data_IF_737827128927
#
_entry.id   IF_737827128927
#
_cell.length_a   1.000
_cell.length_b   1.000
_cell.length_c   1.000
_cell.angle_alpha   90.00
_cell.angle_beta   90.00
_cell.angle_gamma   90.00
#
_symmetry.space_group_name_H-M   'P 1'
#
loop_
_entity.id
_entity.type
_entity.pdbx_description
1 polymer ?
#
# COMPACT_ATOMS: atom_id res chain seq x y z
N UNK A 1 -15.39 6.39 -1.01
CA UNK A 1 -15.04 6.81 -0.09
C UNK A 1 -14.32 5.73 0.57
N UNK A 2 -13.01 6.18 1.27
CA UNK A 2 -11.94 4.63 1.56
C UNK A 2 -11.14 5.40 3.13
N UNK A 3 -11.13 4.30 3.87
CA UNK A 3 -10.24 4.63 4.91
C UNK A 3 -8.44 4.47 4.94
N UNK A 4 -7.63 5.37 5.41
CA UNK A 4 -6.62 4.89 5.71
C UNK A 4 -6.29 3.95 7.07
N UNK A 5 -6.12 3.00 6.53
CA UNK A 5 -5.52 1.51 7.35
C UNK A 5 -4.96 1.32 7.99
N UNK A 6 -3.66 1.66 7.37
CA UNK A 6 -1.67 1.48 7.74
C UNK A 6 -0.83 2.59 6.64
N UNK A 7 0.17 2.52 7.52
CA UNK A 7 1.20 3.00 6.72
C UNK A 7 2.29 1.45 6.71
N UNK A 8 2.51 0.88 5.43
CA UNK A 8 3.85 0.43 5.15
C UNK A 8 4.78 0.88 5.02
N UNK A 9 6.10 0.73 5.13
CA UNK A 9 7.00 1.59 4.89
C UNK A 9 9.14 0.60 5.15
N UNK A 10 9.37 1.00 3.79
CA UNK A 10 11.29 0.41 3.75
C UNK A 10 12.19 1.33 4.61
N UNK A 11 12.14 0.68 5.83
CA UNK A 11 13.33 1.31 6.83
C UNK A 11 14.66 1.21 6.36
N UNK A 12 15.07 0.52 5.47
CA UNK A 12 16.25 0.83 4.46
C UNK A 12 16.51 1.62 3.06
N UNK A 13 15.16 2.59 3.31
CA UNK A 13 15.21 3.66 2.28
C UNK A 13 14.98 5.02 3.00
N UNK A 14 14.94 5.27 4.13
CA UNK A 14 15.14 6.22 4.22
C UNK A 14 14.40 6.23 5.68
N UNK A 15 13.80 7.13 6.91
CA UNK A 15 13.28 7.26 8.28
C UNK A 15 11.96 7.22 8.06
N UNK A 16 11.49 6.68 9.33
CA UNK A 16 10.18 6.44 9.72
C UNK A 16 9.38 7.84 9.24
N UNK A 17 8.49 7.83 8.39
CA UNK A 17 7.53 8.48 8.49
C UNK A 17 7.01 9.80 9.48
N UNK A 18 6.79 10.54 9.69
CA UNK A 18 5.62 11.29 10.78
C UNK A 18 4.19 10.76 10.11
N UNK A 19 3.28 9.97 10.97
CA UNK A 19 1.60 9.70 10.63
C UNK A 19 1.44 9.32 12.01
N UNK A 20 0.20 9.49 12.11
CA UNK A 20 -0.59 9.38 13.09
C UNK A 20 -1.58 7.57 12.63
N UNK A 21 -1.41 7.35 11.33
CA UNK A 21 -1.40 5.53 11.45
C UNK A 21 -0.76 4.63 11.33
N UNK A 22 -1.07 3.42 11.97
CA UNK A 22 -0.34 2.37 12.43
C UNK A 22 0.49 2.06 11.42
N UNK A 23 2.07 1.56 11.65
CA UNK A 23 3.21 1.74 10.58
C UNK A 23 3.88 -0.12 10.67
N UNK A 24 3.89 -0.20 9.32
CA UNK A 24 4.50 -1.34 9.42
C UNK A 24 5.68 -1.39 8.80
N UNK A 25 7.08 -2.25 9.06
CA UNK A 25 7.52 -2.53 8.24
C UNK A 25 7.33 -3.05 6.59
N UNK A 26 8.26 -2.99 5.94
CA UNK A 26 8.25 -3.76 4.32
C UNK A 26 9.77 -4.52 4.71
N UNK A 27 9.41 -5.79 4.55
CA UNK A 27 10.69 -6.85 4.07
C UNK A 27 10.41 -7.71 3.18
N UNK A 28 11.46 -8.33 2.97
CA UNK A 28 11.38 -9.00 1.63
C UNK A 28 10.29 -9.89 1.43
N UNK A 29 10.00 -10.30 2.55
CA UNK A 29 8.66 -11.90 2.48
C UNK A 29 7.47 -10.74 2.62
N UNK A 30 7.43 -9.99 2.47
CA UNK A 30 6.01 -9.38 3.06
C UNK A 30 5.26 -8.85 1.59
N UNK A 31 4.23 -10.03 0.73
CA UNK A 31 3.59 -9.36 -0.56
C UNK A 31 2.32 -9.09 -0.42
N UNK A 32 1.10 -8.80 -1.21
CA UNK A 32 -0.02 -8.50 -0.96
C UNK A 32 -0.52 -9.98 -2.12
N UNK A 33 -1.86 -10.59 -1.62
CA UNK A 33 -2.39 -11.78 -2.22
C UNK A 33 -3.38 -10.92 -3.21
N UNK A 34 -3.35 -11.56 -4.81
CA UNK A 34 -4.66 -10.43 -5.33
C UNK A 34 -5.30 -11.81 -6.17
N UNK A 35 -4.77 -13.02 -5.84
CA UNK A 35 -5.34 -14.30 -6.42
C UNK A 35 -6.86 -14.22 -5.58
N UNK A 36 -8.07 -13.86 -6.55
CA UNK A 36 -9.10 -14.35 -5.64
C UNK A 36 -9.38 -16.21 -4.87
N UNK A 37 -9.00 -16.60 -5.55
CA UNK A 37 -9.53 -18.15 -4.96
C UNK A 37 -8.37 -18.48 -4.12
N UNK A 38 -7.73 -17.66 -3.54
CA UNK A 38 -6.84 -17.89 -2.32
C UNK A 38 -7.64 -17.52 -0.84
N UNK A 39 -7.43 -17.81 0.44
CA UNK A 39 -8.27 -17.69 1.17
C UNK A 39 -7.70 -16.34 1.80
N UNK A 40 -6.62 -15.79 1.37
CA UNK A 40 -5.43 -14.44 1.49
C UNK A 40 -5.85 -13.13 1.00
N UNK A 41 -6.67 -13.71 -0.20
CA UNK A 41 -7.72 -12.37 -1.25
C UNK A 41 -7.40 -11.52 -0.30
N UNK A 42 -7.14 -9.92 -1.06
CA UNK A 42 -7.01 -8.96 -0.41
C UNK A 42 -6.31 -8.47 0.64
N UNK A 43 -5.19 -9.40 0.95
CA UNK A 43 -4.56 -9.02 2.54
C UNK A 43 -3.01 -9.10 1.86
N UNK A 44 -2.41 -8.27 2.95
CA UNK A 44 -0.48 -8.74 3.52
C UNK A 44 -0.19 -10.21 4.13
N UNK A 45 0.45 -10.78 3.43
CA UNK A 45 0.85 -12.36 4.08
C UNK A 45 2.69 -12.24 4.14
N UNK A 46 3.52 -13.39 4.27
CA UNK A 46 4.27 -13.35 4.45
C UNK A 46 4.54 -14.42 3.07
N UNK A 47 5.53 -13.99 2.21
CA UNK A 47 5.43 -15.12 1.25
C UNK A 47 6.36 -16.08 1.13
N UNK A 48 6.55 -17.05 1.31
CA UNK A 48 7.36 -18.25 0.09
C UNK A 48 8.33 -17.99 -0.82
N UNK A 49 9.56 -18.23 -0.79
CA UNK A 49 10.48 -18.54 -1.98
C UNK A 49 9.36 -19.50 -3.23
N UNK A 50 9.01 -18.62 -4.52
CA UNK A 50 8.46 -18.83 -5.23
C UNK A 50 6.89 -19.26 -5.53
N UNK A 51 6.35 -18.41 -4.21
CA UNK A 51 5.24 -18.00 -3.92
C UNK A 51 4.42 -17.13 -4.54
N UNK A 52 3.34 -17.14 -5.42
CA UNK A 52 3.15 -16.03 -6.32
C UNK A 52 2.41 -14.86 -4.94
N UNK A 53 2.09 -13.63 -5.50
CA UNK A 53 2.13 -12.97 -4.45
C UNK A 53 2.69 -11.42 -4.93
N UNK A 54 1.95 -9.76 -4.95
CA UNK A 54 2.50 -8.63 -5.18
C UNK A 54 3.32 -8.36 -4.24
N UNK A 55 5.13 -8.23 -4.55
CA UNK A 55 6.08 -8.09 -3.66
C UNK A 55 5.63 -6.37 -3.42
N UNK A 56 5.60 -6.44 -1.63
CA UNK A 56 5.53 -5.10 -1.39
C UNK A 56 7.21 -4.82 -1.45
N UNK A 57 8.21 -5.59 -1.03
CA UNK A 57 9.41 -5.09 -1.48
C UNK A 57 9.72 -5.02 -2.95
N UNK A 58 10.36 -4.05 -3.87
CA UNK A 58 10.60 -3.78 -4.80
C UNK A 58 11.97 -2.85 -5.00
N UNK A 59 12.78 -3.04 -5.77
CA UNK A 59 13.66 -2.02 -6.49
C UNK A 59 13.47 -0.99 -7.09
N UNK A 60 12.10 -0.56 -7.71
CA UNK A 60 11.50 0.45 -8.34
C UNK A 60 11.64 1.63 -7.40
N UNK A 61 11.45 1.61 -6.08
CA UNK A 61 11.32 2.60 -5.22
C UNK A 61 10.11 2.56 -4.78
N UNK A 62 8.89 2.54 -6.14
CA UNK A 62 7.71 2.76 -5.93
C UNK A 62 6.73 2.13 -4.65
N UNK A 63 7.27 1.35 -3.80
CA UNK A 63 6.74 0.74 -2.33
C UNK A 63 7.70 1.20 -1.52
N UNK A 64 8.77 2.25 -1.37
CA UNK A 64 9.21 3.37 -0.34
C UNK A 64 8.06 3.39 0.91
N UNK A 65 7.04 3.72 0.49
CA UNK A 65 5.55 4.19 1.47
C UNK A 65 4.87 3.44 0.61
N UNK A 66 3.56 3.04 1.62
CA UNK A 66 2.53 2.35 0.91
C UNK A 66 1.53 2.43 2.00
N UNK A 67 0.27 3.32 1.80
CA UNK A 67 -0.92 3.59 2.19
C UNK A 67 -1.79 2.35 2.13
N UNK A 68 -2.30 1.94 2.75
CA UNK A 68 -2.86 1.04 2.68
C UNK A 68 -4.65 1.08 2.94
N UNK A 69 -5.21 1.17 1.39
CA UNK A 69 -6.96 1.55 2.07
C UNK A 69 -7.46 0.48 2.32
N UNK A 70 -8.98 1.12 2.76
CA UNK A 70 -10.05 -0.25 3.34
C UNK A 70 -10.72 -0.80 1.97
N UNK A 71 -10.44 -0.51 0.61
CA UNK A 71 -10.86 -0.78 -0.55
C UNK A 71 -11.19 -2.49 -0.40
N UNK A 72 -12.31 -3.13 -0.24
CA UNK A 72 -13.08 -4.64 -0.46
C UNK A 72 -11.93 -5.41 1.09
N UNK A 73 -11.79 -4.57 2.02
CA UNK A 73 -11.71 -5.08 3.15
C UNK A 73 -12.72 -5.71 3.83
N UNK A 74 -13.12 -5.20 3.78
CA UNK A 74 -14.95 -5.86 4.89
C UNK A 74 -16.31 -5.60 4.41
N UNK A 75 -16.92 -6.88 3.85
CA UNK A 75 -16.70 -8.03 3.33
C UNK A 75 -15.80 -7.60 2.31
N UNK A 76 -14.91 -9.00 2.49
CA UNK A 76 -13.70 -9.12 1.40
C UNK A 76 -14.82 -10.00 0.08
N UNK A 77 -14.57 -9.54 -1.43
CA UNK A 77 -15.32 -10.09 -2.16
C UNK A 77 -14.27 -10.63 -3.13
N UNK A 78 -14.42 -11.54 -3.54
CA UNK A 78 -13.79 -12.16 -4.74
C UNK A 78 -14.17 -11.32 -5.84
N UNK A 79 -12.69 -10.84 -6.80
CA UNK A 79 -12.98 -10.09 -8.09
C UNK A 79 -13.31 -9.15 -7.72
N UNK A 80 -13.65 -8.56 -6.68
CA UNK A 80 -13.91 -7.06 -6.57
C UNK A 80 -12.46 -5.79 -6.83
N UNK A 81 -11.49 -6.69 -6.40
CA UNK A 81 -10.43 -5.82 -6.86
C UNK A 81 -9.89 -5.94 -5.83
N UNK A 82 -8.25 -5.39 -5.53
CA UNK A 82 -7.11 -5.90 -4.46
C UNK A 82 -5.81 -5.10 -4.26
N UNK A 83 -5.56 -4.84 -3.17
CA UNK A 83 -3.94 -4.00 -3.62
C UNK A 83 -4.29 -2.36 -3.93
N UNK A 84 -5.45 -1.70 -3.22
CA UNK A 84 -5.52 -0.75 -3.85
C UNK A 84 -4.70 0.02 -2.58
N UNK A 85 -3.66 1.10 -2.95
CA UNK A 85 -2.71 1.74 -2.35
C UNK A 85 -2.84 3.18 -2.64
N UNK A 86 -2.47 4.24 -2.06
CA UNK A 86 -0.79 5.47 -2.02
C UNK A 86 0.25 5.03 -1.82
N UNK A 87 1.03 5.23 -2.81
CA UNK A 87 2.35 5.28 -3.17
C UNK A 87 3.04 6.49 -3.80
N UNK A 88 4.26 6.00 -3.61
CA UNK A 88 5.44 7.00 -4.68
C UNK A 88 5.07 6.91 -5.71
N UNK A 89 5.15 7.89 -6.40
CA UNK A 89 5.01 7.76 -7.75
C UNK A 89 5.95 7.96 -8.65
N UNK A 90 5.90 6.98 -9.57
CA UNK A 90 7.45 6.92 -10.93
C UNK A 90 8.03 8.17 -11.40
N UNK A 91 9.12 8.32 -11.64
CA UNK A 91 9.83 9.55 -12.07
C UNK A 91 8.93 9.84 -13.77
N UNK A 92 8.12 10.81 -13.88
CA UNK A 92 7.41 10.96 -15.16
C UNK A 92 6.24 10.75 -14.93
N UNK A 93 5.43 10.46 -13.84
CA UNK A 93 4.06 10.39 -13.85
C UNK A 93 3.20 9.31 -14.70
N UNK A 94 4.06 8.41 -15.06
CA UNK A 94 3.24 7.36 -16.04
C UNK A 94 1.29 7.16 -15.25
N UNK A 95 0.66 7.05 -15.70
CA UNK A 95 -0.79 6.63 -15.71
C UNK A 95 -0.34 5.47 -14.62
N UNK A 96 -1.15 5.12 -13.96
CA UNK A 96 -1.18 3.83 -12.76
C UNK A 96 -2.82 3.27 -12.98
N UNK A 97 -2.61 1.95 -12.99
CA UNK A 97 -4.02 1.30 -13.78
C UNK A 97 -4.51 0.80 -11.85
N UNK A 98 -4.61 1.90 -11.21
CA UNK A 98 -6.36 1.99 -9.97
C UNK A 98 -5.36 2.83 -9.00
N UNK A 99 -4.05 2.66 -8.83
CA UNK A 99 -3.55 3.42 -7.61
C UNK A 99 -2.89 4.33 -7.65
N UNK A 100 -3.20 5.81 -6.49
CA UNK A 100 -2.98 7.09 -6.58
C UNK A 100 -1.15 6.66 -6.40
N UNK A 101 -0.35 7.58 -7.08
CA UNK A 101 0.54 7.91 -7.13
C UNK A 101 1.13 9.71 -6.63
N UNK A 102 1.93 10.14 -5.63
CA UNK A 102 2.34 11.14 -5.16
C UNK A 102 3.84 10.85 -5.27
N UNK A 103 4.31 12.26 -5.64
CA UNK A 103 5.81 11.93 -4.98
C UNK A 103 6.28 12.49 -4.03
N UNK A 104 7.75 12.02 -3.53
CA UNK A 104 8.15 11.05 -2.22
C UNK A 104 7.49 12.51 -1.16
N UNK A 105 8.33 13.92 -1.38
CA UNK A 105 7.48 15.30 -0.37
C UNK A 105 6.32 14.87 0.07
N UNK A 106 5.54 14.75 -0.80
CA UNK A 106 4.09 15.20 -1.03
C UNK A 106 3.52 13.90 -0.53
N UNK A 107 3.85 12.87 -0.71
CA UNK A 107 3.24 11.88 -0.02
C UNK A 107 3.94 11.85 1.44
N UNK A 108 4.93 12.22 2.20
CA UNK A 108 5.44 12.50 3.07
C UNK A 108 4.21 13.83 4.20
N UNK A 109 4.70 14.64 3.31
CA UNK A 109 2.92 16.01 3.76
C UNK A 109 2.00 15.06 3.90
N UNK A 110 1.29 13.99 3.15
CA UNK A 110 0.14 13.77 3.58
C UNK A 110 0.10 12.87 4.49
N UNK A 111 0.89 11.98 4.42
CA UNK A 111 1.06 11.19 5.79
C UNK A 111 1.37 11.57 7.24
N UNK A 112 1.98 13.19 7.14
CA UNK A 112 2.07 14.03 8.23
C UNK A 112 0.33 14.45 9.11
N UNK A 113 -0.31 13.93 8.13
CA UNK A 113 -2.08 14.90 8.16
C UNK A 113 -2.95 13.70 8.69
N UNK A 114 -2.35 12.45 7.85
CA UNK A 114 -3.31 11.01 8.08
C UNK A 114 -3.11 10.46 9.71
N UNK A 115 -4.55 10.08 9.60
CA UNK A 115 -4.44 9.76 11.26
C UNK A 115 -5.67 8.63 11.29
N UNK A 116 -5.87 7.45 12.01
CA UNK A 116 -7.05 6.39 11.69
C UNK A 116 -8.16 6.59 11.49
N UNK A 117 -8.77 8.05 11.35
CA UNK A 117 -10.16 8.79 11.30
C UNK A 117 -10.20 9.26 9.66
N UNK A 118 -9.03 9.46 9.57
CA UNK A 118 -8.94 10.11 8.33
C UNK A 118 -10.33 9.23 6.76
N UNK A 119 -10.58 10.09 6.11
CA UNK A 119 -11.16 9.26 4.94
C UNK A 119 -10.72 10.27 3.81
N UNK A 120 -10.20 9.26 2.92
CA UNK A 120 -9.50 9.99 1.42
C UNK A 120 -11.06 9.51 0.40
N UNK A 121 -11.60 10.29 -0.66
CA UNK A 121 -12.16 10.37 -1.56
C UNK A 121 -11.37 10.25 -3.22
N UNK A 122 -11.11 9.10 -3.97
CA UNK A 122 -10.64 9.26 -5.17
C UNK A 122 -12.07 9.77 -5.84
N UNK A 123 -11.91 10.34 -6.62
CA UNK A 123 -12.94 10.97 -7.76
C UNK A 123 -12.16 11.64 -9.23
#
# INVERSE_FOLDING_TARGET
MFRAVRLWWRADRGPRPATGLPVRRIDETVAWCEDPADRRYNRPFRRRDGEAGDRLWRDDRLYDLVIELDHNARPRVAGRGSAVFIHVARDGFLPTAGCVSLVPADLRRLLAKLGPRTRIRIG
#
